data_IF_580115186349
#
_entry.id   IF_580115186349
#
_cell.length_a   1.000
_cell.length_b   1.000
_cell.length_c   1.000
_cell.angle_alpha   90.00
_cell.angle_beta   90.00
_cell.angle_gamma   90.00
#
_symmetry.space_group_name_H-M   'P 1'
#
loop_
_entity.id
_entity.type
_entity.pdbx_description
1 polymer ?
#
# COMPACT_ATOMS: atom_id res chain seq x y z
N UNK A 1 30.13 -47.84 -52.32
CA UNK A 1 30.00 -46.76 -51.45
C UNK A 1 28.81 -45.85 -51.07
N UNK A 2 27.86 -46.54 -50.58
CA UNK A 2 26.84 -45.98 -49.83
C UNK A 2 26.02 -46.55 -48.81
N UNK A 3 26.67 -47.54 -48.12
CA UNK A 3 26.06 -48.29 -46.91
C UNK A 3 26.67 -47.70 -45.75
N UNK A 4 28.09 -47.75 -46.20
CA UNK A 4 29.03 -46.80 -44.63
C UNK A 4 28.77 -45.90 -43.79
N UNK A 5 28.23 -45.02 -44.84
CA UNK A 5 27.68 -43.68 -44.34
C UNK A 5 26.63 -43.06 -43.63
N UNK A 6 25.76 -44.69 -44.23
CA UNK A 6 23.83 -44.42 -43.33
C UNK A 6 23.78 -45.39 -41.77
N UNK A 7 25.52 -46.14 -41.83
CA UNK A 7 25.04 -46.09 -40.08
C UNK A 7 26.16 -45.23 -39.16
N UNK A 8 27.32 -44.57 -39.72
CA UNK A 8 28.03 -43.53 -38.82
C UNK A 8 26.67 -42.46 -38.69
N UNK A 9 25.44 -42.09 -39.28
CA UNK A 9 24.71 -41.21 -38.85
C UNK A 9 23.63 -41.57 -37.68
N UNK A 10 23.39 -42.68 -37.74
CA UNK A 10 22.89 -42.92 -37.08
C UNK A 10 23.04 -43.37 -35.25
N UNK A 11 24.18 -43.62 -35.27
CA UNK A 11 25.36 -43.18 -34.34
C UNK A 11 25.31 -42.07 -33.61
N UNK A 12 25.91 -40.95 -34.18
CA UNK A 12 25.91 -39.93 -34.12
C UNK A 12 24.30 -39.19 -33.47
N UNK A 13 23.67 -39.57 -34.08
CA UNK A 13 22.25 -39.14 -33.17
C UNK A 13 21.67 -39.92 -32.31
N UNK A 14 22.24 -41.41 -31.94
CA UNK A 14 21.58 -42.05 -30.37
C UNK A 14 22.58 -41.59 -29.54
N UNK A 15 23.81 -40.94 -30.05
CA UNK A 15 25.00 -40.28 -29.11
C UNK A 15 24.42 -38.73 -28.28
N UNK A 16 23.86 -38.03 -29.43
CA UNK A 16 23.15 -36.91 -28.59
C UNK A 16 22.08 -36.80 -27.94
N UNK A 17 21.42 -37.98 -28.68
CA UNK A 17 20.00 -37.75 -27.64
C UNK A 17 20.69 -38.57 -26.46
N UNK A 18 21.22 -39.50 -26.11
CA UNK A 18 21.46 -40.13 -24.76
C UNK A 18 22.52 -39.12 -23.63
N UNK A 19 22.80 -37.96 -24.67
CA UNK A 19 23.62 -36.78 -23.40
C UNK A 19 22.73 -35.91 -23.28
N UNK A 20 21.55 -35.51 -23.79
CA UNK A 20 20.64 -34.89 -23.61
C UNK A 20 19.99 -35.57 -22.44
N UNK A 21 19.67 -36.40 -22.31
CA UNK A 21 18.60 -37.04 -21.67
C UNK A 21 19.39 -37.47 -19.84
N UNK A 22 20.83 -37.72 -19.80
CA UNK A 22 21.45 -37.47 -18.75
C UNK A 22 21.72 -35.98 -18.10
N UNK A 23 21.48 -35.29 -19.18
CA UNK A 23 22.13 -33.24 -18.05
C UNK A 23 20.37 -33.61 -17.78
N UNK A 24 19.32 -33.83 -18.21
CA UNK A 24 17.91 -33.76 -17.74
C UNK A 24 18.22 -34.37 -16.30
N UNK A 25 18.33 -35.82 -15.61
CA UNK A 25 18.59 -36.17 -14.53
C UNK A 25 19.59 -35.99 -13.49
N UNK A 26 20.58 -35.09 -13.83
CA UNK A 26 21.73 -34.66 -13.24
C UNK A 26 21.09 -32.93 -12.25
N UNK A 27 20.12 -32.68 -12.57
CA UNK A 27 19.61 -31.57 -11.81
C UNK A 27 18.28 -31.62 -10.72
N UNK A 28 18.35 -33.05 -10.28
CA UNK A 28 17.28 -33.32 -9.11
C UNK A 28 18.10 -33.99 -7.69
N UNK A 29 19.39 -33.90 -7.48
CA UNK A 29 19.98 -34.21 -6.12
C UNK A 29 20.73 -32.89 -6.19
N UNK A 30 20.28 -31.65 -5.99
CA UNK A 30 20.37 -30.96 -5.33
C UNK A 30 20.11 -30.40 -3.95
N UNK A 31 20.99 -31.06 -2.56
CA UNK A 31 20.14 -31.45 -1.45
C UNK A 31 19.23 -29.81 -0.93
N UNK A 32 18.54 -30.49 0.04
CA UNK A 32 17.70 -29.92 0.82
C UNK A 32 18.27 -29.00 1.74
N UNK A 33 19.18 -28.35 1.12
CA UNK A 33 19.23 -25.96 2.08
C UNK A 33 18.22 -25.26 1.47
N UNK A 34 17.33 -25.49 2.57
CA UNK A 34 16.62 -23.99 2.55
C UNK A 34 15.60 -24.11 1.53
N UNK A 35 14.22 -24.71 1.13
CA UNK A 35 13.53 -24.83 0.38
C UNK A 35 12.30 -23.76 -0.17
N UNK A 36 12.51 -22.48 1.12
CA UNK A 36 11.49 -21.53 0.77
C UNK A 36 12.59 -20.69 1.16
N UNK A 37 11.73 -18.96 0.59
CA UNK A 37 12.39 -17.85 1.26
C UNK A 37 11.19 -17.49 1.96
N UNK A 38 11.82 -16.96 3.53
CA UNK A 38 11.02 -16.54 4.36
C UNK A 38 10.69 -14.97 4.26
N UNK A 39 9.39 -14.16 3.87
CA UNK A 39 9.13 -13.24 3.91
C UNK A 39 7.98 -13.17 4.71
N UNK A 40 8.13 -11.92 5.51
CA UNK A 40 7.05 -11.68 6.48
C UNK A 40 5.95 -10.18 5.78
N UNK A 41 4.94 -10.93 6.65
CA UNK A 41 3.82 -9.29 6.38
C UNK A 41 3.38 -8.92 7.69
N UNK A 42 3.67 -8.24 8.31
CA UNK A 42 3.33 -7.11 9.10
C UNK A 42 2.05 -6.21 9.13
N UNK A 43 1.00 -6.61 9.67
CA UNK A 43 -0.29 -5.88 9.47
C UNK A 43 -1.25 -6.29 10.29
N UNK A 44 -2.30 -5.16 10.36
CA UNK A 44 -3.24 -5.06 11.65
C UNK A 44 -4.20 -6.28 10.87
N UNK A 45 -3.92 -7.56 11.41
CA UNK A 45 -4.80 -8.67 11.10
C UNK A 45 -6.32 -8.45 11.97
N UNK A 46 -6.23 -8.10 13.49
CA UNK A 46 -6.80 -8.08 14.30
C UNK A 46 -6.94 -6.17 14.78
N UNK A 47 -8.06 -5.69 15.48
CA UNK A 47 -8.10 -4.62 15.61
C UNK A 47 -8.94 -3.52 14.69
N UNK A 48 -9.06 -2.35 15.21
CA UNK A 48 -9.48 -0.98 14.53
C UNK A 48 -9.54 -0.97 12.78
N UNK A 49 -8.31 -1.41 12.24
CA UNK A 49 -8.51 -1.63 10.60
C UNK A 49 -8.10 -2.65 10.54
N UNK A 50 -8.72 -4.16 11.24
CA UNK A 50 -8.25 -5.20 10.54
C UNK A 50 -8.94 -5.93 9.40
N UNK A 51 -10.04 -4.85 8.99
CA UNK A 51 -10.70 -4.76 7.23
C UNK A 51 -9.39 -4.59 6.29
N UNK A 52 -8.40 -3.70 6.60
CA UNK A 52 -7.29 -3.31 5.75
C UNK A 52 -6.28 -4.64 5.43
N UNK A 53 -6.39 -4.65 6.61
CA UNK A 53 -4.76 -6.09 7.40
C UNK A 53 -5.45 -7.17 6.34
N UNK A 54 -6.54 -8.43 6.67
CA UNK A 54 -6.83 -9.17 6.19
C UNK A 54 -6.83 -8.85 4.51
N UNK A 55 -7.29 -8.16 4.12
CA UNK A 55 -6.94 -7.61 2.45
C UNK A 55 -5.92 -7.85 2.25
N UNK A 56 -4.77 -7.40 3.09
CA UNK A 56 -3.32 -6.83 2.38
C UNK A 56 -3.05 -8.59 2.58
N UNK A 57 -3.06 -9.60 3.45
CA UNK A 57 -2.67 -11.08 3.77
C UNK A 57 -3.47 -11.08 2.15
N UNK A 58 -4.75 -11.26 2.03
CA UNK A 58 -5.22 -12.51 0.98
C UNK A 58 -4.67 -11.70 -0.35
N UNK A 59 -4.15 -10.64 -0.45
CA UNK A 59 -3.08 -9.70 -1.94
C UNK A 59 -1.79 -10.31 -1.72
N UNK A 60 -1.23 -10.15 -0.67
CA UNK A 60 0.39 -10.76 -0.17
C UNK A 60 0.15 -12.73 -0.80
N UNK A 61 -0.64 -13.02 -0.22
CA UNK A 61 -0.83 -14.65 -0.77
C UNK A 61 -1.21 -14.55 -2.26
N UNK A 62 -1.85 -14.30 -2.77
CA UNK A 62 -1.64 -14.27 -4.23
C UNK A 62 -1.18 -13.86 -5.03
N UNK A 63 -0.43 -12.71 -4.58
CA UNK A 63 1.10 -12.18 -5.04
C UNK A 63 2.13 -13.51 -5.00
N UNK A 64 2.65 -14.14 -3.86
CA UNK A 64 3.12 -15.04 -3.43
C UNK A 64 2.94 -16.20 -3.91
N UNK A 65 1.42 -16.40 -4.51
CA UNK A 65 1.60 -17.91 -5.27
C UNK A 65 1.44 -17.45 -6.98
N UNK A 66 1.45 -16.47 -7.72
CA UNK A 66 1.90 -16.23 -8.58
C UNK A 66 3.34 -15.87 -8.87
N UNK A 67 3.70 -15.71 -8.24
CA UNK A 67 5.49 -15.55 -8.03
C UNK A 67 5.55 -17.23 -8.22
N UNK A 68 5.27 -17.90 -7.07
CA UNK A 68 5.80 -19.00 -6.62
C UNK A 68 5.29 -20.25 -8.03
N UNK A 69 4.21 -19.69 -9.01
CA UNK A 69 3.47 -20.25 -9.98
C UNK A 69 5.18 -20.05 -11.14
N UNK A 70 5.36 -19.13 -11.25
CA UNK A 70 6.63 -18.73 -12.15
C UNK A 70 8.13 -19.33 -11.60
N UNK A 71 7.80 -19.94 -10.65
CA UNK A 71 9.46 -20.67 -10.49
C UNK A 71 9.83 -20.19 -9.35
N UNK A 72 9.66 -19.31 -8.44
CA UNK A 72 9.43 -18.35 -7.12
C UNK A 72 11.17 -17.51 -7.18
N UNK A 73 11.89 -17.48 -6.68
CA UNK A 73 13.29 -16.47 -6.36
C UNK A 73 14.42 -17.47 -6.23
N UNK A 74 15.65 -17.45 -6.87
CA UNK A 74 16.94 -17.94 -7.04
C UNK A 74 16.64 -19.51 -6.74
N UNK A 75 15.30 -19.94 -7.36
CA UNK A 75 14.78 -21.50 -7.40
C UNK A 75 14.52 -22.02 -5.97
N UNK A 76 13.90 -21.05 -5.27
CA UNK A 76 13.29 -21.23 -4.02
C UNK A 76 11.69 -20.50 -4.08
N UNK A 77 11.16 -21.18 -3.65
CA UNK A 77 9.28 -20.77 -3.24
C UNK A 77 9.07 -19.37 -1.70
N UNK A 78 8.62 -18.82 -1.75
CA UNK A 78 8.37 -17.94 -1.06
C UNK A 78 7.11 -17.86 0.11
N UNK A 79 7.99 -18.04 1.02
CA UNK A 79 6.56 -18.33 2.27
C UNK A 79 6.73 -16.84 3.00
N UNK A 80 4.83 -17.05 3.28
CA UNK A 80 4.97 -15.23 3.73
C UNK A 80 4.61 -15.87 5.53
N UNK A 81 4.99 -15.42 6.39
CA UNK A 81 4.97 -15.38 7.72
C UNK A 81 4.29 -13.96 7.81
N UNK A 82 2.94 -14.36 8.43
CA UNK A 82 1.70 -12.98 8.87
C UNK A 82 2.44 -12.62 10.93
N UNK A 83 2.99 -11.33 10.66
CA UNK A 83 2.54 -11.03 12.39
C UNK A 83 1.79 -10.10 12.68
N UNK A 84 0.91 -9.89 13.91
CA UNK A 84 -0.24 -8.95 13.74
C UNK A 84 0.39 -7.91 14.40
N UNK A 85 0.16 -6.44 14.21
CA UNK A 85 0.37 -5.21 14.92
C UNK A 85 -0.75 -5.08 15.82
N UNK A 86 -1.99 -5.27 15.08
CA UNK A 86 -3.40 -5.12 16.18
C UNK A 86 -3.64 -3.55 15.86
N UNK A 87 -3.29 -3.07 14.73
CA UNK A 87 -3.18 -1.23 14.66
C UNK A 87 -2.75 -0.27 16.06
N UNK A 88 -2.18 -1.06 16.66
CA UNK A 88 -0.88 -0.45 18.18
C UNK A 88 0.87 -0.11 17.97
N UNK A 89 1.27 0.73 18.25
CA UNK A 89 2.25 0.69 18.19
C UNK A 89 3.30 -0.33 18.92
N UNK A 90 3.01 -0.17 20.39
CA UNK A 90 3.30 -1.17 21.27
C UNK A 90 3.13 -3.15 20.66
N UNK A 91 2.35 -3.02 19.94
CA UNK A 91 1.76 -4.11 19.11
C UNK A 91 2.87 -4.62 18.35
N UNK A 92 2.44 -3.51 17.42
CA UNK A 92 3.58 -3.32 15.94
C UNK A 92 5.48 -3.82 16.74
N UNK A 93 5.80 -3.12 17.76
CA UNK A 93 6.90 -3.65 18.09
C UNK A 93 7.46 -4.81 18.45
N UNK A 94 6.15 -5.58 19.23
CA UNK A 94 6.20 -7.15 19.54
C UNK A 94 6.24 -7.33 18.30
N UNK A 95 4.93 -7.67 16.95
CA UNK A 95 5.46 -8.15 15.67
C UNK A 95 6.59 -8.14 15.09
N UNK A 96 7.11 -6.89 14.83
CA UNK A 96 8.30 -6.44 14.42
C UNK A 96 9.56 -7.15 15.32
N UNK A 97 10.03 -7.38 16.01
CA UNK A 97 10.27 -8.75 16.95
C UNK A 97 10.39 -10.11 16.65
N UNK A 98 8.84 -10.54 16.41
CA UNK A 98 8.85 -11.47 16.17
C UNK A 98 8.75 -12.22 14.65
N UNK A 99 8.78 -11.19 14.16
CA UNK A 99 9.51 -11.34 12.52
C UNK A 99 10.98 -11.55 12.18
N UNK A 100 11.69 -11.02 13.20
CA UNK A 100 12.57 -11.21 13.46
C UNK A 100 13.40 -12.39 13.69
N UNK A 101 12.18 -12.80 14.51
CA UNK A 101 13.05 -14.26 16.16
C UNK A 101 12.45 -15.74 14.87
N UNK A 102 11.49 -15.60 13.78
CA UNK A 102 11.31 -16.05 12.83
C UNK A 102 12.56 -16.05 11.54
N UNK A 103 13.35 -15.27 11.44
CA UNK A 103 14.50 -15.12 10.47
C UNK A 103 13.20 -14.88 8.94
N UNK A 104 12.86 -13.89 9.41
CA UNK A 104 12.66 -13.19 8.09
C UNK A 104 13.55 -12.62 6.75
N UNK A 105 14.02 -12.56 5.36
CA UNK A 105 14.78 -11.80 5.52
C UNK A 105 14.08 -10.47 4.80
N UNK A 106 13.02 -10.33 4.51
CA UNK A 106 12.62 -8.94 4.28
C UNK A 106 11.28 -8.79 5.32
N UNK A 107 10.66 -7.87 5.22
CA UNK A 107 9.52 -7.81 5.83
C UNK A 107 8.58 -6.33 4.71
N UNK A 108 7.33 -7.37 4.42
CA UNK A 108 5.82 -5.88 4.10
C UNK A 108 5.53 -5.83 5.20
N UNK A 109 5.22 -4.22 5.55
CA UNK A 109 4.64 -3.78 6.41
C UNK A 109 5.20 -2.04 6.91
N UNK A 110 4.60 -1.46 7.93
CA UNK A 110 3.04 -1.67 7.76
C UNK A 110 2.20 -0.89 7.21
N UNK A 111 0.73 -1.21 7.92
CA UNK A 111 -0.80 -0.05 7.29
C UNK A 111 -0.67 0.96 7.52
N UNK A 112 -0.51 1.26 9.21
CA UNK A 112 -0.51 3.13 9.67
C UNK A 112 0.99 3.66 10.30
N UNK A 113 0.95 4.82 9.82
CA UNK A 113 2.26 5.30 10.16
C UNK A 113 2.94 5.43 11.79
N UNK A 114 1.40 5.60 12.59
CA UNK A 114 2.12 5.40 13.75
C UNK A 114 2.63 3.90 14.35
N UNK A 115 2.32 2.66 13.86
CA UNK A 115 2.72 1.64 14.03
C UNK A 115 3.72 1.10 13.07
N UNK A 116 3.96 1.56 12.14
CA UNK A 116 5.14 1.87 11.11
C UNK A 116 6.68 2.11 11.86
N UNK A 117 6.11 3.35 12.62
CA UNK A 117 7.55 4.26 13.21
C UNK A 117 8.52 2.85 14.54
N UNK A 118 7.60 2.33 15.08
CA UNK A 118 8.65 1.55 15.81
C UNK A 118 8.81 0.05 15.14
N UNK A 119 8.14 0.19 14.19
CA UNK A 119 8.39 -1.51 13.26
C UNK A 119 9.42 -1.09 13.06
N UNK A 120 9.50 -0.38 12.18
CA UNK A 120 10.78 0.09 11.59
C UNK A 120 12.06 0.38 11.89
N UNK A 121 11.87 1.03 13.29
CA UNK A 121 13.52 1.08 13.68
C UNK A 121 13.84 0.09 14.20
N UNK A 122 12.90 -0.90 14.64
CA UNK A 122 13.28 -2.38 15.03
C UNK A 122 14.06 -3.15 13.67
N UNK A 123 13.36 -2.96 12.79
CA UNK A 123 14.10 -3.47 11.41
C UNK A 123 15.10 -3.18 10.97
N UNK A 124 15.49 -1.83 11.04
CA UNK A 124 16.34 -0.93 11.08
C UNK A 124 17.52 -1.07 11.41
N UNK A 125 17.38 -1.32 13.09
CA UNK A 125 18.73 -1.91 14.07
C UNK A 125 19.23 -3.11 13.65
N UNK A 126 18.23 -4.36 13.74
CA UNK A 126 18.27 -5.73 12.91
C UNK A 126 19.10 -6.02 11.79
N UNK A 127 19.09 -4.60 10.47
CA UNK A 127 19.25 -4.79 9.29
C UNK A 127 18.60 -5.68 8.41
N UNK A 128 17.20 -5.48 8.21
CA UNK A 128 15.89 -5.85 7.60
C UNK A 128 15.50 -4.97 7.22
N UNK A 129 15.39 -5.35 5.77
CA UNK A 129 14.45 -4.67 4.45
C UNK A 129 13.11 -4.80 5.30
N UNK A 130 12.63 -3.50 4.98
CA UNK A 130 11.19 -3.23 5.27
C UNK A 130 10.48 -2.22 4.73
N UNK A 131 9.53 -3.18 3.83
CA UNK A 131 8.18 -2.37 2.71
C UNK A 131 6.79 -1.83 3.51
N UNK A 132 7.45 -0.49 3.69
CA UNK A 132 5.67 -0.02 3.86
C UNK A 132 4.65 0.16 3.17
N UNK A 133 3.32 -0.67 3.05
CA UNK A 133 2.51 -0.21 2.06
C UNK A 133 1.40 0.64 1.86
N UNK A 134 1.15 1.41 3.70
CA UNK A 134 0.22 2.31 3.63
C UNK A 134 0.82 3.51 4.82
N UNK A 135 1.98 3.31 5.13
CA UNK A 135 2.57 4.08 6.21
C UNK A 135 3.49 5.44 5.12
N UNK A 136 2.12 6.57 4.91
CA UNK A 136 2.44 7.89 4.00
C UNK A 136 3.10 9.17 4.92
N UNK A 137 3.14 9.08 6.10
CA UNK A 137 3.57 10.07 6.95
C UNK A 137 5.17 10.44 6.43
N UNK A 138 5.38 11.82 6.33
CA UNK A 138 6.70 12.06 5.25
C UNK A 138 7.77 12.18 6.35
N UNK A 139 7.49 12.60 7.61
CA UNK A 139 8.64 11.96 8.55
C UNK A 139 9.19 10.52 8.71
N UNK A 140 9.00 9.83 7.92
CA UNK A 140 9.42 8.42 8.22
C UNK A 140 10.21 8.57 7.50
N UNK A 141 10.54 8.82 6.08
CA UNK A 141 11.80 9.21 5.41
C UNK A 141 12.34 10.04 5.31
N UNK A 142 11.89 11.66 6.25
CA UNK A 142 12.51 12.88 5.62
C UNK A 142 13.37 13.07 7.15
N UNK A 143 12.90 12.73 8.65
CA UNK A 143 13.32 13.35 9.67
C UNK A 143 14.34 11.92 9.90
N UNK A 144 14.52 10.50 9.87
CA UNK A 144 15.49 9.71 9.92
C UNK A 144 16.19 9.02 8.54
N UNK A 145 17.34 8.68 8.73
CA UNK A 145 18.13 8.57 7.91
C UNK A 145 18.01 6.53 7.87
N UNK A 146 16.64 6.22 7.41
CA UNK A 146 16.62 4.74 7.55
C UNK A 146 17.19 4.18 6.67
N UNK A 147 18.30 3.11 6.49
CA UNK A 147 19.28 2.37 5.37
C UNK A 147 18.27 1.03 4.45
N UNK A 148 17.21 0.36 5.75
CA UNK A 148 16.44 -0.66 5.39
C UNK A 148 14.85 -0.53 5.31
N UNK A 149 14.64 0.58 5.36
CA UNK A 149 13.28 1.62 5.60
C UNK A 149 12.80 1.41 3.86
N UNK A 150 11.60 1.82 3.24
CA UNK A 150 11.35 1.77 1.70
C UNK A 150 9.57 1.71 2.38
N UNK A 151 8.67 1.76 1.01
CA UNK A 151 7.65 2.17 1.04
C UNK A 151 7.19 2.35 -0.08
N UNK A 152 5.81 1.70 -0.82
CA UNK A 152 5.65 1.26 -1.68
C UNK A 152 3.94 2.44 -2.09
N UNK A 153 3.78 3.07 -0.98
CA UNK A 153 2.51 4.26 -1.03
C UNK A 153 3.34 5.36 -1.61
N UNK A 154 2.36 6.25 -1.88
CA UNK A 154 2.67 8.19 -1.80
C UNK A 154 2.96 8.20 -0.59
N UNK A 155 2.91 9.72 -0.46
CA UNK A 155 3.52 10.43 1.01
C UNK A 155 2.43 11.95 0.96
N UNK A 156 2.11 12.10 2.36
CA UNK A 156 1.05 12.46 2.58
C UNK A 156 1.17 14.45 2.05
N UNK A 157 2.58 14.75 1.89
CA UNK A 157 2.77 15.83 1.01
C UNK A 157 2.06 15.69 -0.63
N UNK A 158 2.21 14.89 -1.03
CA UNK A 158 1.65 14.67 -2.53
C UNK A 158 0.31 15.13 -2.06
N UNK A 159 -0.30 14.00 -1.39
CA UNK A 159 -1.64 14.28 -1.11
C UNK A 159 -2.26 15.16 -0.49
N UNK A 160 -1.78 15.97 0.22
CA UNK A 160 -2.08 17.66 0.64
C UNK A 160 -2.07 18.02 -0.77
N UNK A 161 -0.93 18.23 -1.11
CA UNK A 161 -0.71 19.00 -2.63
C UNK A 161 -1.82 18.96 -3.33
N UNK A 162 -2.35 17.87 -3.79
CA UNK A 162 -3.37 16.87 -4.56
C UNK A 162 -4.65 17.87 -4.30
N UNK A 163 -4.56 17.60 -2.47
CA UNK A 163 -6.31 18.51 -2.04
C UNK A 163 -6.49 19.29 -2.30
N UNK A 164 -5.31 20.50 -2.31
CA UNK A 164 -4.98 22.02 -1.71
C UNK A 164 -5.54 22.45 -3.65
N UNK A 165 -4.69 22.13 -4.72
CA UNK A 165 -5.03 22.23 -5.85
C UNK A 165 -6.11 21.84 -5.89
N UNK A 166 -6.89 21.09 -5.97
CA UNK A 166 -8.39 20.62 -6.29
C UNK A 166 -9.81 21.01 -5.57
N UNK A 167 -9.12 21.35 -4.35
CA UNK A 167 -9.99 22.40 -3.41
C UNK A 167 -10.62 24.02 -3.72
N UNK A 168 -9.34 24.70 -4.36
CA UNK A 168 -9.39 25.63 -4.83
C UNK A 168 -9.62 26.01 -6.56
N UNK A 169 -8.35 25.18 -6.78
CA UNK A 169 -8.84 25.63 -8.24
C UNK A 169 -9.80 24.75 -9.08
N UNK A 170 -10.62 23.58 -8.78
CA UNK A 170 -11.77 22.38 -9.13
C UNK A 170 -13.42 22.97 -8.45
N UNK A 171 -12.86 23.19 -7.06
CA UNK A 171 -14.24 23.56 -6.33
C UNK A 171 -14.38 25.25 -5.88
N UNK A 172 -13.49 25.75 -6.50
CA UNK A 172 -13.48 26.78 -6.14
C UNK A 172 -13.70 27.46 -4.47
N UNK A 173 -13.22 26.58 -3.81
CA UNK A 173 -13.74 26.71 -2.28
C UNK A 173 -12.95 28.10 -1.49
N UNK A 174 -13.82 29.22 -0.87
CA UNK A 174 -13.14 29.90 -0.32
C UNK A 174 -13.16 29.92 1.24
N UNK A 175 -13.60 29.35 1.60
CA UNK A 175 -13.66 28.54 3.02
C UNK A 175 -13.64 27.07 3.69
N UNK A 176 -12.38 26.57 3.83
CA UNK A 176 -11.64 25.12 3.64
C UNK A 176 -11.73 25.04 5.15
N UNK A 177 -12.62 23.86 5.48
CA UNK A 177 -12.39 23.23 6.91
C UNK A 177 -11.81 22.46 6.69
N UNK A 178 -10.73 21.34 8.06
CA UNK A 178 -9.85 20.63 8.03
C UNK A 178 -9.74 19.73 9.53
N UNK A 179 -10.01 18.25 9.67
CA UNK A 179 -10.35 18.06 10.56
C UNK A 179 -9.44 16.39 10.39
N UNK A 180 -8.98 15.79 11.77
CA UNK A 180 -7.94 15.24 11.62
C UNK A 180 -8.23 14.13 13.03
N UNK A 181 -7.84 12.90 13.50
CA UNK A 181 -7.83 11.79 14.73
C UNK A 181 -6.59 12.25 15.36
N UNK A 182 -5.64 13.17 15.19
CA UNK A 182 -4.01 13.17 15.78
C UNK A 182 -3.27 12.03 15.83
N UNK A 183 -3.59 11.23 15.25
CA UNK A 183 -2.44 9.94 14.51
C UNK A 183 -1.43 10.61 13.72
N UNK A 184 -0.99 9.93 13.52
CA UNK A 184 1.13 10.45 12.72
C UNK A 184 0.65 10.90 11.32
N UNK A 185 -0.31 9.75 11.12
CA UNK A 185 -0.98 9.99 9.84
C UNK A 185 -1.81 10.76 8.94
N UNK A 186 -2.83 10.89 9.84
CA UNK A 186 -3.91 12.02 10.28
C UNK A 186 -3.57 13.68 9.75
N UNK A 187 -2.96 13.64 11.46
CA UNK A 187 -1.98 14.89 11.18
C UNK A 187 -1.18 15.62 10.28
N UNK A 188 -0.31 14.33 9.90
CA UNK A 188 0.88 14.50 8.98
C UNK A 188 0.09 15.33 7.49
N UNK A 189 -0.91 14.30 6.75
CA UNK A 189 -1.89 15.05 5.82
C UNK A 189 -2.68 16.17 5.94
N UNK A 190 -3.23 16.50 7.52
CA UNK A 190 -4.10 17.72 7.70
C UNK A 190 -2.71 18.82 7.45
N UNK A 191 -1.46 18.51 8.19
CA UNK A 191 -0.31 19.98 8.35
C UNK A 191 -0.37 19.80 6.65
N UNK A 192 0.02 18.93 5.90
CA UNK A 192 0.82 19.11 4.73
C UNK A 192 -0.46 19.94 3.53
N UNK A 193 -1.89 19.28 3.88
CA UNK A 193 -2.73 20.07 3.27
C UNK A 193 -2.86 21.69 3.44
N UNK A 194 -2.39 22.01 4.87
CA UNK A 194 -2.22 23.22 5.31
C UNK A 194 -1.35 24.07 4.94
N UNK A 195 -0.13 23.53 4.23
CA UNK A 195 1.00 23.92 4.11
C UNK A 195 0.16 24.21 1.95
N UNK A 196 -0.01 22.93 1.59
CA UNK A 196 -0.49 23.35 0.09
C UNK A 196 -1.28 24.49 0.03
N UNK A 197 -2.10 24.66 0.78
CA UNK A 197 -2.98 25.85 0.19
C UNK A 197 -2.54 27.51 1.16
N UNK A 198 -1.08 27.57 2.00
CA UNK A 198 -0.53 28.52 1.96
C UNK A 198 -0.36 29.31 1.08
N UNK A 199 0.17 29.37 -0.53
CA UNK A 199 0.22 30.27 -1.49
C UNK A 199 -1.39 30.44 -1.51
N UNK A 200 -2.23 29.93 -1.73
CA UNK A 200 -3.50 30.13 -2.14
C UNK A 200 -4.27 31.23 -1.03
N UNK A 201 -3.93 31.14 0.12
CA UNK A 201 -4.29 32.35 1.35
C UNK A 201 -4.03 33.68 1.41
N UNK A 202 -2.43 33.72 0.83
CA UNK A 202 -1.66 34.17 0.50
C UNK A 202 -2.67 35.38 -0.78
N UNK A 203 -2.54 34.81 -1.47
CA UNK A 203 -3.36 35.75 -2.40
C UNK A 203 -4.47 36.01 -2.28
N UNK A 204 -5.09 35.45 -1.18
CA UNK A 204 -6.46 35.77 -0.86
C UNK A 204 -7.96 34.93 -1.53
N UNK A 205 -8.00 34.09 -2.31
CA UNK A 205 -8.05 33.13 -2.55
C UNK A 205 -8.96 31.92 -2.23
N UNK A 206 -9.13 31.64 -0.73
CA UNK A 206 -9.36 31.04 0.13
C UNK A 206 -8.80 31.39 1.62
N UNK A 207 -9.45 30.93 2.74
CA UNK A 207 -9.45 30.82 4.20
C UNK A 207 -9.21 29.30 4.87
N UNK A 208 -8.18 29.20 5.33
CA UNK A 208 -8.83 27.87 6.61
C UNK A 208 -9.41 28.09 7.60
N UNK A 209 -11.16 27.90 7.84
CA UNK A 209 -11.88 28.20 8.68
C UNK A 209 -12.21 27.43 10.08
N UNK A 210 -11.61 26.11 10.05
CA UNK A 210 -11.59 25.19 10.50
C UNK A 210 -10.38 24.41 10.80
N UNK A 211 -9.52 24.19 11.74
CA UNK A 211 -8.58 22.97 12.08
C UNK A 211 -8.35 22.77 13.34
N UNK A 212 -9.04 21.43 13.27
CA UNK A 212 -8.86 20.63 14.83
C UNK A 212 -9.22 19.12 14.51
N UNK A 213 -8.80 18.07 15.73
CA UNK A 213 -9.13 17.44 15.95
C UNK A 213 -10.40 16.79 16.31
N UNK A 214 -10.40 15.61 16.57
CA UNK A 214 -11.52 14.55 16.77
C UNK A 214 -10.46 13.66 18.10
N UNK A 215 -11.06 12.71 18.68
CA UNK A 215 -10.41 11.83 19.60
C UNK A 215 -11.30 10.61 19.02
N UNK A 216 -9.54 9.80 18.38
CA UNK A 216 -9.88 8.58 17.84
C UNK A 216 -10.78 7.66 18.81
N UNK A 217 -11.46 6.90 18.46
CA UNK A 217 -12.36 5.19 18.57
C UNK A 217 -13.23 6.17 19.09
N UNK A 218 -13.97 7.32 19.58
CA UNK A 218 -15.18 7.73 19.89
C UNK A 218 -16.48 7.51 18.99
N UNK A 219 -17.37 7.58 19.66
CA UNK A 219 -18.67 7.22 18.64
C UNK A 219 -19.70 8.69 18.18
N UNK A 220 -19.25 9.19 19.14
CA UNK A 220 -19.90 10.89 19.43
C UNK A 220 -19.82 11.91 19.04
N UNK A 221 -19.20 12.57 17.85
CA UNK A 221 -18.56 13.72 17.30
C UNK A 221 -19.79 14.54 17.30
N UNK A 222 -20.57 14.93 18.05
CA UNK A 222 -21.60 15.53 17.51
C UNK A 222 -20.93 17.17 18.07
N UNK A 223 -20.65 17.81 19.13
CA UNK A 223 -19.59 18.62 19.35
C UNK A 223 -18.95 19.31 18.29
N UNK A 224 -17.70 18.12 17.69
CA UNK A 224 -16.88 18.64 16.95
C UNK A 224 -17.81 19.06 15.53
N UNK A 225 -18.96 18.63 14.85
CA UNK A 225 -19.66 18.70 13.61
C UNK A 225 -20.38 20.35 14.12
N UNK A 226 -20.73 20.51 15.49
CA UNK A 226 -21.74 21.38 15.44
C UNK A 226 -20.87 22.60 15.77
N UNK A 227 -19.04 22.65 16.18
CA UNK A 227 -18.45 23.73 15.49
C UNK A 227 -17.71 23.81 14.24
N UNK A 228 -17.74 22.59 13.77
CA UNK A 228 -17.71 22.66 12.08
C UNK A 228 -18.90 23.54 11.31
N UNK A 229 -20.38 23.26 11.23
CA UNK A 229 -20.59 23.66 11.22
C UNK A 229 -21.08 25.49 11.22
N UNK A 230 -20.67 26.16 12.38
CA UNK A 230 -20.65 26.87 12.57
C UNK A 230 -19.94 27.90 12.35
N UNK A 231 -18.75 27.22 11.19
CA UNK A 231 -17.41 28.14 10.75
C UNK A 231 -18.35 28.05 9.33
N UNK A 232 -19.61 27.24 8.78
CA UNK A 232 -19.88 27.43 7.33
C UNK A 232 -18.57 27.16 6.18
N UNK A 233 -18.27 26.11 5.96
CA UNK A 233 -17.30 25.59 5.26
C UNK A 233 -17.88 25.88 3.71
N UNK A 234 -17.34 26.01 2.89
CA UNK A 234 -17.75 25.63 1.45
C UNK A 234 -17.25 24.15 1.46
N UNK A 235 -16.57 23.42 1.55
CA UNK A 235 -15.72 22.13 1.32
C UNK A 235 -15.02 21.68 3.32
N UNK A 236 -15.00 20.33 3.65
CA UNK A 236 -14.34 19.94 4.69
C UNK A 236 -14.30 18.65 3.96
N UNK A 237 -12.56 18.88 4.91
CA UNK A 237 -11.48 17.50 4.75
C UNK A 237 -11.31 17.32 5.96
N UNK A 238 -11.60 15.42 5.88
CA UNK A 238 -10.79 14.89 7.30
C UNK A 238 -9.99 13.70 6.78
N UNK A 239 -8.78 13.86 7.34
CA UNK A 239 -7.44 13.53 6.59
C UNK A 239 -7.57 11.92 7.80
N UNK A 240 -8.33 11.21 8.80
CA UNK A 240 -8.49 9.75 9.73
C UNK A 240 -8.77 8.76 8.74
N UNK A 241 -8.92 8.34 9.43
CA UNK A 241 -9.88 6.79 9.47
C UNK A 241 -10.89 6.58 9.07
N UNK A 242 -11.29 5.12 8.27
CA UNK A 242 -12.37 5.20 7.39
C UNK A 242 -13.45 4.98 8.54
N UNK A 243 -13.95 4.46 10.18
CA UNK A 243 -14.68 4.42 11.15
C UNK A 243 -14.95 5.28 11.82
N UNK A 244 -14.11 5.97 11.93
CA UNK A 244 -14.44 7.63 12.13
C UNK A 244 -14.58 8.20 10.92
N UNK A 245 -14.47 8.09 10.05
CA UNK A 245 -15.20 8.82 8.57
C UNK A 245 -16.57 8.88 8.54
N UNK A 246 -16.68 7.52 8.27
CA UNK A 246 -18.06 6.70 8.40
C UNK A 246 -19.47 7.50 9.27
N UNK A 247 -18.44 7.67 10.70
CA UNK A 247 -19.41 7.97 11.84
C UNK A 247 -19.56 9.78 11.89
N UNK A 248 -18.99 10.38 11.37
CA UNK A 248 -18.73 11.86 11.34
C UNK A 248 -19.37 12.11 9.74
N UNK A 249 -19.32 11.71 8.76
CA UNK A 249 -20.35 11.96 7.66
C UNK A 249 -21.61 12.03 7.80
N UNK A 250 -21.92 10.78 8.73
CA UNK A 250 -23.05 10.32 8.68
C UNK A 250 -23.86 11.72 10.31
N UNK A 251 -23.13 12.06 11.37
CA UNK A 251 -23.68 13.15 12.01
C UNK A 251 -23.16 14.01 11.74
N UNK A 252 -22.68 14.45 10.85
CA UNK A 252 -22.45 15.93 9.58
C UNK A 252 -23.81 16.24 9.10
N UNK A 253 -24.17 14.82 8.40
CA UNK A 253 -25.56 15.19 7.80
C UNK A 253 -26.82 15.53 8.41
N UNK A 254 -26.87 14.34 9.92
CA UNK A 254 -27.72 14.73 10.84
C UNK A 254 -28.35 16.01 11.52
N UNK A 255 -27.01 16.77 11.29
CA UNK A 255 -26.78 18.21 11.74
C UNK A 255 -27.21 18.69 10.54
N UNK A 256 -27.66 19.19 9.68
CA UNK A 256 -27.65 19.83 8.70
C UNK A 256 -26.64 20.62 7.80
N UNK A 257 -24.90 19.60 7.98
CA UNK A 257 -23.85 20.14 7.15
C UNK A 257 -23.81 19.73 5.76
N UNK A 258 -24.49 21.15 4.90
CA UNK A 258 -24.54 20.75 3.98
C UNK A 258 -23.00 20.67 2.75
N UNK A 259 -22.11 21.01 3.28
CA UNK A 259 -21.20 21.28 2.54
C UNK A 259 -19.90 19.76 1.98
N UNK A 260 -19.42 19.73 0.90
CA UNK A 260 -19.14 18.85 0.34
C UNK A 260 -18.07 17.89 1.21
N UNK A 261 -18.15 16.69 1.27
CA UNK A 261 -17.23 16.27 2.04
C UNK A 261 -15.91 15.80 1.58
N UNK A 262 -14.83 15.89 1.76
CA UNK A 262 -13.78 14.88 0.98
C UNK A 262 -12.93 14.26 2.03
N UNK A 263 -12.75 12.92 1.90
CA UNK A 263 -11.35 11.99 2.82
C UNK A 263 -10.46 12.26 2.42
N UNK A 264 -9.58 11.50 3.12
CA UNK A 264 -7.83 11.28 2.82
C UNK A 264 -7.57 10.08 2.34
N UNK A 265 -6.70 9.41 2.32
CA UNK A 265 -6.99 8.01 1.42
C UNK A 265 -6.92 6.95 2.27
N UNK A 266 -6.76 7.18 3.46
CA UNK A 266 -7.26 6.01 4.77
C UNK A 266 -8.97 6.07 5.20
N UNK A 267 -9.81 6.87 4.49
CA UNK A 267 -11.05 7.48 5.50
C UNK A 267 -12.15 6.47 4.19
N UNK A 268 -11.87 5.73 2.95
CA UNK A 268 -11.94 4.99 2.13
C UNK A 268 -11.93 3.39 2.01
N UNK A 269 -13.26 2.76 1.89
CA UNK A 269 -13.20 1.23 1.70
C UNK A 269 -14.53 1.40 1.66
N UNK A 270 -14.94 -0.46 1.33
CA UNK A 270 -16.54 -0.79 1.39
C UNK A 270 -17.18 -0.72 3.27
N UNK A 271 -16.16 -0.61 4.39
CA UNK A 271 -16.65 -0.43 5.65
C UNK A 271 -17.12 1.03 6.12
N UNK A 272 -16.60 2.49 4.73
CA UNK A 272 -16.64 3.25 5.46
C UNK A 272 -18.48 3.57 4.99
N UNK A 273 -18.55 2.99 3.93
CA UNK A 273 -19.72 2.79 3.48
C UNK A 273 -21.16 2.01 3.61
N UNK A 274 -20.80 1.20 4.73
CA UNK A 274 -21.83 0.49 5.43
C UNK A 274 -21.89 0.88 6.47
N UNK A 275 -20.49 1.98 7.32
CA UNK A 275 -20.68 2.52 8.81
C UNK A 275 -21.88 3.81 8.58
N UNK A 276 -21.19 4.64 6.94
CA UNK A 276 -21.83 5.72 6.90
C UNK A 276 -23.77 5.83 6.47
N UNK A 277 -24.13 4.47 5.92
CA UNK A 277 -24.50 4.11 4.92
C UNK A 277 -24.77 4.91 3.35
N UNK A 278 -25.71 3.72 2.69
CA UNK A 278 -25.52 4.34 1.00
C UNK A 278 -25.85 5.38 0.95
N UNK A 279 -26.77 5.79 1.56
CA UNK A 279 -27.75 7.04 1.36
C UNK A 279 -26.82 8.66 1.59
N UNK A 280 -25.99 8.25 2.54
CA UNK A 280 -25.20 9.03 3.03
C UNK A 280 -23.85 9.24 2.48
N UNK A 281 -23.35 7.90 2.73
CA UNK A 281 -21.91 8.11 1.77
C UNK A 281 -21.85 8.61 0.07
N UNK A 282 -22.89 8.62 -0.60
CA UNK A 282 -23.19 8.52 -2.30
C UNK A 282 -22.55 10.18 -2.07
N UNK A 283 -21.92 10.52 -2.94
CA UNK A 283 -21.27 11.65 -3.29
C UNK A 283 -20.30 12.49 -2.62
N UNK A 284 -19.64 11.49 -1.28
CA UNK A 284 -18.96 11.88 -0.47
C UNK A 284 -17.34 12.07 -1.56
N UNK A 285 -16.56 12.76 -1.77
CA UNK A 285 -15.31 12.16 -2.16
C UNK A 285 -14.23 11.97 -1.49
N UNK A 286 -12.66 11.88 -2.24
CA UNK A 286 -11.96 11.10 -1.90
C UNK A 286 -11.00 11.30 -2.84
N UNK A 287 -9.70 11.79 -2.12
CA UNK A 287 -8.45 11.87 -2.57
C UNK A 287 -7.46 10.44 -2.17
N UNK A 288 -6.86 9.90 -2.97
CA UNK A 288 -6.77 8.38 -3.34
C UNK A 288 -5.69 7.89 -4.52
N UNK A 289 -4.77 7.32 -4.35
CA UNK A 289 -4.10 6.83 -5.21
C UNK A 289 -5.21 5.76 -6.33
N UNK A 290 -4.77 5.36 -7.41
CA UNK A 290 -5.28 4.51 -8.30
C UNK A 290 -5.81 3.13 -7.46
N UNK A 291 -7.39 2.86 -7.55
CA UNK A 291 -7.58 1.33 -7.29
C UNK A 291 -6.83 0.19 -8.20
N UNK A 292 -6.95 -0.97 -8.04
CA UNK A 292 -6.65 -2.15 -8.62
C UNK A 292 -7.51 -1.82 -10.28
N UNK A 293 -8.59 -1.52 -9.63
CA UNK A 293 -9.59 -1.51 -10.89
C UNK A 293 -9.41 -0.29 -12.08
N UNK A 294 -8.71 -0.07 -11.85
CA UNK A 294 -7.96 1.25 -12.67
C UNK A 294 -6.64 0.68 -13.35
N UNK A 295 -6.17 -0.63 -13.11
CA UNK A 295 -4.79 -0.66 -13.35
C UNK A 295 -5.03 -1.74 -14.36
N UNK A 296 -4.56 -2.13 -15.62
CA UNK A 296 -4.42 -2.77 -16.71
C UNK A 296 -2.50 -3.05 -16.84
N UNK A 297 -2.63 -3.62 -16.07
CA UNK A 297 -0.81 -3.79 -16.48
C UNK A 297 -1.13 -5.58 -16.30
N UNK A 298 -0.40 -6.46 -17.08
CA UNK A 298 -0.31 -7.77 -17.34
C UNK A 298 -0.22 -8.20 -15.78
N UNK A 299 0.70 -8.12 -14.89
CA UNK A 299 0.66 -8.60 -13.48
C UNK A 299 -0.67 -7.87 -13.03
N UNK A 300 -1.56 -6.60 -13.32
CA UNK A 300 -2.57 -6.73 -12.61
C UNK A 300 -3.95 -7.31 -12.97
N UNK A 301 -3.68 -7.77 -14.30
CA UNK A 301 -5.03 -8.69 -14.77
C UNK A 301 -4.56 -9.91 -14.49
N UNK A 302 -3.61 -10.60 -13.95
CA UNK A 302 -3.54 -11.59 -13.34
C UNK A 302 -3.90 -12.06 -11.94
N UNK A 303 -3.51 -11.16 -11.36
CA UNK A 303 -3.63 -10.38 -10.18
C UNK A 303 -5.08 -10.51 -9.73
N UNK A 304 -5.99 -9.70 -10.38
CA UNK A 304 -7.32 -9.35 -10.17
C UNK A 304 -8.06 -11.42 -10.51
N UNK A 305 -7.60 -11.62 -11.54
CA UNK A 305 -8.50 -13.14 -12.03
C UNK A 305 -8.34 -13.75 -11.10
N UNK A 306 -6.98 -14.14 -10.10
CA UNK A 306 -6.50 -14.90 -8.73
C UNK A 306 -7.19 -14.78 -7.58
N UNK A 307 -7.42 -13.14 -7.43
CA UNK A 307 -7.80 -12.75 -6.40
C UNK A 307 -9.03 -13.00 -6.49
N UNK A 308 -9.83 -12.37 -7.71
CA UNK A 308 -11.44 -12.46 -7.38
C UNK A 308 -11.69 -14.50 -7.98
N UNK A 309 -11.26 -15.26 -8.06
CA UNK A 309 -10.87 -16.43 -7.72
C UNK A 309 -11.79 -17.31 -6.34
N UNK A 310 -10.57 -16.77 -5.50
CA UNK A 310 -10.08 -16.98 -4.25
C UNK A 310 -11.42 -16.31 -3.42
N UNK A 311 -11.44 -14.97 -3.55
CA UNK A 311 -12.08 -14.34 -2.63
C UNK A 311 -13.21 -13.11 -3.15
N UNK A 312 -13.95 -13.51 -4.32
CA UNK A 312 -14.74 -12.98 -5.05
C UNK A 312 -14.95 -11.75 -5.42
N UNK A 313 -14.54 -11.02 -4.47
CA UNK A 313 -14.80 -9.03 -4.47
C UNK A 313 -13.15 -8.55 -4.89
N UNK A 314 -12.37 -7.62 -5.06
CA UNK A 314 -11.54 -7.64 -5.86
C UNK A 314 -11.22 -5.93 -4.08
N UNK A 315 -10.16 -5.82 -4.07
CA UNK A 315 -10.00 -5.44 -3.09
C UNK A 315 -10.45 -3.76 -2.92
N UNK A 316 -11.56 -2.59 -1.94
CA UNK A 316 -11.80 -1.97 -2.38
C UNK A 316 -11.28 -0.59 -1.74
N UNK A 317 -9.93 -0.72 -1.42
CA UNK A 317 -9.10 0.10 -1.30
C UNK A 317 -7.57 0.08 -2.13
N UNK A 318 -6.61 1.03 -1.77
CA UNK A 318 -5.28 0.66 -2.51
C UNK A 318 -3.97 0.20 -2.34
N UNK A 319 -4.37 -0.31 -0.74
CA UNK A 319 -3.29 -0.66 0.70
C UNK A 319 -3.23 -1.99 0.57
N UNK A 320 -4.19 -2.62 -0.01
CA UNK A 320 -3.57 -4.51 -0.13
C UNK A 320 -2.79 -4.60 -1.12
N UNK A 321 -3.16 -3.71 -2.24
CA UNK A 321 -2.23 -3.66 -3.95
C UNK A 321 -1.09 -3.35 -3.54
N UNK A 322 -0.64 -2.26 -2.50
CA UNK A 322 0.88 -1.97 -2.26
C UNK A 322 1.95 -2.94 -1.59
N UNK A 323 0.89 -4.33 -0.89
CA UNK A 323 1.43 -4.83 -0.06
C UNK A 323 1.80 -5.62 -1.17
N UNK A 324 1.49 -6.28 -1.99
CA UNK A 324 1.28 -7.24 -3.04
C UNK A 324 2.74 -6.29 -3.72
N UNK A 325 2.73 -4.95 -3.87
CA UNK A 325 3.53 -4.29 -4.85
C UNK A 325 5.39 -4.37 -3.88
N UNK A 326 4.96 -4.43 -2.80
CA UNK A 326 5.80 -4.85 -1.69
C UNK A 326 6.94 -6.05 -1.93
N UNK A 327 6.01 -6.96 -2.31
CA UNK A 327 6.32 -8.00 -2.29
C UNK A 327 6.82 -8.65 -3.71
N UNK A 328 6.42 -8.13 -4.58
CA UNK A 328 6.78 -7.78 -6.37
C UNK A 328 8.44 -6.86 -5.68
N UNK A 329 8.33 -5.76 -5.44
CA UNK A 329 9.61 -5.34 -5.11
C UNK A 329 10.88 -5.97 -4.38
N UNK A 330 10.69 -6.54 -3.36
CA UNK A 330 11.46 -7.42 -2.74
C UNK A 330 11.76 -8.87 -3.25
N UNK A 331 11.05 -8.98 -3.90
CA UNK A 331 11.63 -10.20 -4.81
C UNK A 331 12.38 -9.94 -6.12
N UNK A 332 11.55 -8.77 -6.36
CA UNK A 332 12.57 -8.42 -7.88
C UNK A 332 14.17 -7.95 -7.18
N UNK A 333 13.95 -7.13 -6.21
CA UNK A 333 15.13 -7.18 -5.52
C UNK A 333 16.18 -8.15 -5.41
N UNK A 334 15.82 -9.42 -4.67
CA UNK A 334 16.38 -10.41 -4.20
C UNK A 334 16.91 -10.97 -5.84
N UNK A 335 16.05 -11.00 -6.72
CA UNK A 335 16.45 -11.58 -8.09
C UNK A 335 17.86 -10.69 -8.55
N UNK A 336 17.92 -9.54 -8.36
CA UNK A 336 18.65 -8.76 -8.91
C UNK A 336 19.84 -8.53 -8.51
N UNK A 337 19.91 -8.68 -6.97
CA UNK A 337 21.12 -8.79 -6.15
C UNK A 337 21.92 -10.35 -6.10
N UNK A 338 21.06 -11.44 -6.57
CA UNK A 338 21.44 -12.64 -6.82
C UNK A 338 21.63 -13.29 -5.50
N UNK A 339 21.19 -12.72 -4.59
CA UNK A 339 21.21 -13.39 -2.81
C UNK A 339 19.77 -12.96 -2.09
N UNK A 340 19.96 -13.50 -0.62
CA UNK A 340 18.47 -13.03 0.27
C UNK A 340 19.25 -12.62 1.17
N UNK A 341 20.51 -12.02 1.00
CA UNK A 341 21.07 -10.91 2.03
C UNK A 341 20.37 -9.61 2.28
N UNK A 342 20.33 -9.06 3.60
CA UNK A 342 19.32 -7.50 3.00
C UNK A 342 20.29 -6.35 2.77
N UNK A 343 21.30 -6.34 3.19
CA UNK A 343 22.44 -5.43 2.50
C UNK A 343 22.04 -5.25 1.14
N UNK A 344 22.26 -6.23 0.49
CA UNK A 344 21.91 -6.69 -0.99
C UNK A 344 20.58 -6.17 -1.37
N UNK A 345 19.73 -6.47 -0.72
CA UNK A 345 18.65 -6.27 -1.19
C UNK A 345 17.93 -5.03 -0.87
N UNK A 346 18.47 -4.13 -0.22
CA UNK A 346 18.05 -2.59 0.10
C UNK A 346 19.02 -2.09 -0.83
N UNK A 347 20.03 -2.42 -1.10
CA UNK A 347 21.09 -1.99 -2.26
C UNK A 347 20.22 -2.06 -3.68
N UNK A 348 19.98 -3.16 -3.96
CA UNK A 348 19.18 -3.58 -5.15
C UNK A 348 17.71 -2.97 -5.37
N UNK A 349 17.05 -2.39 -3.81
CA UNK A 349 15.68 -2.13 -4.31
C UNK A 349 15.84 -0.19 -4.19
N UNK A 350 17.30 0.36 -4.26
CA UNK A 350 17.66 1.83 -4.73
C UNK A 350 18.51 2.32 -5.92
N UNK A 351 18.90 0.78 -6.40
CA UNK A 351 20.00 0.99 -7.49
C UNK A 351 19.50 0.27 -8.63
N UNK A 352 18.98 -1.30 -8.72
CA UNK A 352 18.50 -1.82 -9.81
C UNK A 352 17.36 -2.44 -9.84
N UNK A 353 16.42 -0.98 -9.43
CA UNK A 353 15.31 -1.65 -10.29
C UNK A 353 14.45 -1.69 -11.18
N UNK A 354 15.02 -1.21 -12.38
CA UNK A 354 14.68 -0.95 -13.43
C UNK A 354 13.86 -2.49 -14.41
N UNK A 355 13.10 -2.09 -15.08
CA UNK A 355 12.07 -3.45 -15.47
C UNK A 355 11.77 -4.34 -13.82
N UNK A 356 11.35 -3.88 -12.87
CA UNK A 356 11.06 -4.77 -11.93
C UNK A 356 9.54 -3.79 -11.34
N UNK A 357 8.46 -4.72 -11.60
CA UNK A 357 6.82 -4.23 -12.23
C UNK A 357 6.57 -5.27 -10.81
N UNK A 358 5.53 -4.62 -10.41
CA UNK A 358 4.26 -5.17 -9.07
C UNK A 358 2.92 -4.76 -9.71
N UNK A 359 1.81 -5.02 -9.08
CA UNK A 359 0.92 -5.14 -9.78
C UNK A 359 0.04 -4.02 -10.25
N UNK A 360 0.79 -2.67 -9.53
CA UNK A 360 0.79 -1.12 -9.92
C UNK A 360 1.59 -0.36 -10.99
N UNK A 361 2.50 -0.93 -11.64
CA UNK A 361 3.12 -0.89 -12.56
C UNK A 361 4.89 -1.11 -11.99
N UNK A 362 5.87 -0.46 -12.77
CA UNK A 362 6.86 -0.27 -12.00
C UNK A 362 6.96 0.32 -10.25
N UNK A 363 8.16 -0.78 -9.85
CA UNK A 363 8.27 -0.11 -8.28
C UNK A 363 9.29 0.46 -8.34
N UNK A 364 9.40 1.21 -8.25
CA UNK A 364 10.80 2.51 -8.03
C UNK A 364 11.00 3.57 -7.11
N UNK A 365 12.23 3.14 -6.64
CA UNK A 365 12.34 4.15 -5.15
C UNK A 365 13.22 5.05 -5.29
N UNK A 366 13.07 6.40 -4.72
CA UNK A 366 14.22 7.14 -4.43
C UNK A 366 15.12 6.84 -3.50
N UNK A 367 16.68 7.84 -3.26
CA UNK A 367 17.29 7.58 -1.92
C UNK A 367 16.93 6.99 -1.06
N UNK A 368 16.04 7.37 -0.33
CA UNK A 368 15.17 7.51 1.03
C UNK A 368 14.14 6.94 1.19
N UNK A 369 14.20 5.95 -0.22
CA UNK A 369 12.87 4.59 0.25
C UNK A 369 11.61 5.08 -0.35
N UNK A 370 11.47 6.20 -0.72
CA UNK A 370 10.23 6.58 -0.97
C UNK A 370 9.77 5.65 -2.89
N UNK A 371 8.50 5.61 -2.87
CA UNK A 371 8.23 5.37 -3.86
C UNK A 371 7.94 6.52 -5.18
N UNK A 372 8.48 6.04 -6.53
CA UNK A 372 8.29 7.38 -7.47
C UNK A 372 7.27 7.12 -8.00
N UNK A 373 6.66 8.95 -8.22
CA UNK A 373 5.77 8.59 -9.25
C UNK A 373 4.34 8.06 -8.72
N UNK A 374 3.98 8.26 -7.63
CA UNK A 374 2.97 7.44 -7.25
C UNK A 374 1.74 8.89 -7.26
N UNK A 375 0.26 8.60 -8.50
CA UNK A 375 -0.54 9.73 -8.80
C UNK A 375 -1.20 9.47 -7.75
N UNK A 376 -2.01 10.91 -7.86
CA UNK A 376 -3.28 10.81 -6.46
C UNK A 376 -4.75 10.98 -7.83
N UNK A 377 -5.45 10.19 -7.72
CA UNK A 377 -6.87 10.75 -8.41
C UNK A 377 -8.04 11.42 -7.68
N UNK A 378 -9.09 12.52 -7.55
CA UNK A 378 -10.39 12.14 -6.18
C UNK A 378 -11.55 11.06 -7.03
N UNK A 379 -11.68 10.44 -6.06
CA UNK A 379 -12.83 9.70 -6.30
C UNK A 379 -14.16 10.03 -6.05
N UNK A 380 -15.35 9.41 -6.00
CA UNK A 380 -16.62 9.68 -5.65
C UNK A 380 -17.03 8.52 -5.68
N UNK A 381 -18.14 8.28 -4.22
CA UNK A 381 -18.75 7.24 -3.93
C UNK A 381 -19.98 7.53 -4.62
N UNK A 382 -20.49 6.48 -5.52
CA UNK A 382 -21.59 6.61 -6.11
C UNK A 382 -22.78 6.24 -5.91
N UNK A 383 -23.95 5.85 -5.99
CA UNK A 383 -25.47 5.83 -5.76
C UNK A 383 -25.69 4.16 -5.26
N UNK A 384 -24.75 3.68 -5.99
CA UNK A 384 -24.42 1.79 -5.23
C UNK A 384 -23.67 1.80 -4.24
N UNK A 385 -22.82 2.49 -3.89
CA UNK A 385 -21.99 2.73 -2.37
C UNK A 385 -20.54 2.40 -3.10
N UNK A 386 -20.10 2.19 -4.54
CA UNK A 386 -18.83 2.13 -4.85
C UNK A 386 -18.16 3.35 -5.39
N UNK A 387 -16.86 3.51 -5.09
CA UNK A 387 -15.53 4.11 -5.61
C UNK A 387 -15.49 4.15 -7.01
N UNK A 388 -16.15 5.54 -7.76
CA UNK A 388 -15.75 5.56 -9.03
C UNK A 388 -14.76 6.61 -9.08
N UNK A 389 -14.03 6.69 -10.02
CA UNK A 389 -13.12 8.24 -10.57
C UNK A 389 -14.14 9.15 -10.56
N UNK A 390 -13.75 10.44 -10.38
CA UNK A 390 -14.46 11.35 -10.41
C UNK A 390 -13.89 12.00 -11.91
N UNK A 391 -14.67 11.90 -12.75
CA UNK A 391 -13.97 13.18 -14.05
C UNK A 391 -13.90 14.44 -13.51
N UNK A 392 -12.89 14.99 -14.27
CA UNK A 392 -12.16 16.36 -13.36
C UNK A 392 -12.88 17.07 -14.45
#
# INVERSE_FOLDING_TARGET
>A
MSESRKRSRGIILAACLAAVTVLVLAGCAGGSAGKTVKIALQAPITGDYAYEGQMAKQSVEVAAELINKAGGVLGKQIEIIVVDDGSNPKDSALAAQKAVSQKAVAVIGSYGSSVTEPAADIYEKNKIVSVGYGCTAVRLTMDKDRKFFFRTCGRDDAQGLFFGKYAVETLGAKRIAIMHDSSTFAKGVADEARKALEPYIAEGKTEIVYFDAITPKEKDFSSAVTKLRETKPDVWYFTGYYPEAGLLIRQAKDAGLACPFIGGNAAINDDFVKIAGIDVAAGALMTQEPLVTDVTTAIAEQFKALYAEKFKELPSSPWPVYAADGLYAIVGAIAKAGKTDSAAIADALRTKMDGVEGVTGPVLFTERGDRKDVPYKMYAVDTGGKLVVKAQ
#
